data_IF_447945362552
#
_entry.id   IF_447945362552
#
_cell.length_a   1.000
_cell.length_b   1.000
_cell.length_c   1.000
_cell.angle_alpha   90.00
_cell.angle_beta   90.00
_cell.angle_gamma   90.00
#
_symmetry.space_group_name_H-M   'P 1'
#
loop_
_entity.id
_entity.type
_entity.pdbx_description
1 polymer ?
#
# COMPACT_ATOMS: atom_id res chain seq x y z
N UNK A 1 18.66 -23.74 12.41
CA UNK A 1 18.30 -22.49 13.22
C UNK A 1 18.25 -21.35 11.98
N UNK A 2 16.70 -20.46 12.54
CA UNK A 2 16.12 -19.69 11.55
C UNK A 2 17.12 -18.53 11.14
N UNK A 3 17.53 -18.00 10.23
CA UNK A 3 18.12 -16.93 9.85
C UNK A 3 17.73 -15.87 10.43
N UNK A 4 18.56 -14.49 10.98
CA UNK A 4 17.96 -13.43 11.88
C UNK A 4 17.46 -12.66 9.79
N UNK A 5 16.44 -11.88 10.68
CA UNK A 5 15.63 -11.37 9.52
C UNK A 5 16.62 -9.80 9.30
N UNK A 6 16.46 -9.44 8.20
CA UNK A 6 17.50 -8.15 8.38
C UNK A 6 16.38 -6.79 8.73
N UNK A 7 17.12 -6.40 9.40
CA UNK A 7 16.50 -4.87 9.68
C UNK A 7 16.28 -4.14 8.55
N UNK A 8 15.29 -2.94 9.15
CA UNK A 8 15.44 -1.61 8.39
C UNK A 8 16.89 -0.73 7.65
N UNK A 9 17.53 -0.75 9.14
CA UNK A 9 18.57 0.03 9.49
C UNK A 9 19.86 -0.89 8.23
N UNK A 10 19.60 -2.07 8.60
CA UNK A 10 20.83 -2.86 7.59
C UNK A 10 20.22 -2.71 6.70
N UNK A 11 19.31 -2.93 5.96
CA UNK A 11 18.44 -2.66 4.38
C UNK A 11 18.78 -1.16 4.38
N UNK A 12 18.54 0.07 4.79
CA UNK A 12 19.20 1.20 4.44
C UNK A 12 20.54 1.42 4.66
N UNK A 13 21.84 0.72 5.24
CA UNK A 13 23.06 1.10 5.12
C UNK A 13 23.48 0.02 3.74
N UNK A 14 22.81 -1.09 3.34
CA UNK A 14 23.45 -1.69 2.29
C UNK A 14 22.69 -0.20 1.05
N UNK A 15 21.10 -0.24 1.11
CA UNK A 15 21.33 0.83 -0.33
C UNK A 15 22.03 2.13 -0.43
N UNK A 16 22.27 2.91 0.75
CA UNK A 16 23.66 3.92 1.01
C UNK A 16 24.57 3.81 0.46
N UNK A 17 25.04 2.29 0.30
CA UNK A 17 26.54 1.81 0.20
C UNK A 17 26.37 1.91 -1.57
N UNK A 18 25.16 1.01 -1.95
CA UNK A 18 25.06 0.76 -3.16
C UNK A 18 24.61 2.17 -4.20
N UNK A 19 23.84 3.07 -3.71
CA UNK A 19 23.64 4.33 -4.25
C UNK A 19 24.51 5.31 -3.78
N UNK A 20 25.57 5.58 -3.18
CA UNK A 20 26.24 6.55 -2.94
C UNK A 20 25.69 7.90 -2.10
N UNK A 21 24.58 7.77 -1.58
CA UNK A 21 24.08 8.91 -0.68
C UNK A 21 23.50 8.54 0.05
N UNK A 22 22.68 9.39 0.89
CA UNK A 22 22.43 9.31 2.15
C UNK A 22 20.74 8.84 1.95
N UNK A 23 20.21 8.24 2.83
CA UNK A 23 18.58 7.43 2.26
C UNK A 23 17.91 8.94 2.88
N UNK A 24 18.12 9.77 4.05
CA UNK A 24 17.38 10.60 4.45
C UNK A 24 17.36 11.88 3.54
N UNK A 25 18.51 12.14 2.81
CA UNK A 25 18.18 12.83 1.56
C UNK A 25 17.27 12.43 0.12
N UNK A 26 17.20 11.26 -0.06
CA UNK A 26 16.54 10.38 -1.20
C UNK A 26 15.31 10.76 -1.56
N UNK A 27 14.88 10.90 -2.19
CA UNK A 27 13.23 10.76 -2.79
C UNK A 27 12.81 9.41 -3.04
N UNK A 28 13.66 8.87 -3.53
CA UNK A 28 12.96 7.69 -3.70
C UNK A 28 14.19 6.47 -2.83
N UNK A 29 13.86 5.71 -2.22
CA UNK A 29 14.48 4.61 -1.42
C UNK A 29 13.50 3.27 -2.11
N UNK A 30 14.81 2.49 -2.37
CA UNK A 30 14.12 0.92 -2.78
C UNK A 30 14.75 -0.22 -1.64
N UNK A 31 13.46 -0.71 -0.78
CA UNK A 31 13.91 -1.87 0.36
C UNK A 31 13.62 -3.25 -0.23
N UNK A 32 13.13 -3.46 -0.89
CA UNK A 32 12.70 -4.61 -1.17
C UNK A 32 13.23 -6.20 -1.65
N UNK A 33 13.09 -7.27 -1.51
CA UNK A 33 13.36 -8.15 -1.92
C UNK A 33 14.79 -8.48 -0.57
N UNK A 34 15.21 -8.23 0.69
CA UNK A 34 16.03 -8.62 1.09
C UNK A 34 16.04 -9.76 1.71
N UNK A 35 17.77 -10.38 1.74
CA UNK A 35 18.23 -11.77 1.81
C UNK A 35 18.96 -11.41 3.39
N UNK A 36 18.32 -11.82 4.17
CA UNK A 36 17.09 -12.31 4.82
C UNK A 36 15.83 -11.58 4.43
N UNK A 37 14.55 -11.59 5.00
CA UNK A 37 13.46 -10.78 4.34
C UNK A 37 13.44 -10.07 5.72
N UNK A 38 13.29 -8.45 5.58
CA UNK A 38 12.56 -7.61 6.41
C UNK A 38 11.49 -8.23 6.74
N UNK A 39 11.13 -8.22 8.12
CA UNK A 39 9.68 -9.06 9.02
C UNK A 39 9.70 -7.74 10.05
N UNK A 40 9.61 -6.29 9.86
CA UNK A 40 9.12 -5.80 10.65
C UNK A 40 9.49 -4.11 9.94
N UNK A 41 8.84 -3.36 9.55
CA UNK A 41 8.90 -1.47 9.58
C UNK A 41 9.18 -1.12 11.27
N UNK A 42 10.85 -0.87 11.31
CA UNK A 42 11.29 -0.55 12.50
C UNK A 42 11.60 0.92 12.37
N UNK A 43 11.89 1.58 13.51
CA UNK A 43 11.88 2.70 13.96
C UNK A 43 13.26 3.37 13.26
N UNK A 44 14.12 2.95 12.13
CA UNK A 44 14.79 3.50 10.74
C UNK A 44 13.98 3.99 9.87
N UNK A 45 13.16 4.10 9.68
CA UNK A 45 12.41 4.65 8.83
C UNK A 45 11.74 5.77 9.07
N UNK A 46 11.66 6.60 10.41
CA UNK A 46 11.47 7.77 10.45
C UNK A 46 12.75 9.15 9.90
N UNK A 47 13.90 8.09 9.54
CA UNK A 47 15.31 9.23 8.98
C UNK A 47 14.77 9.34 7.70
N UNK A 48 14.03 8.67 7.13
CA UNK A 48 13.10 8.92 5.72
C UNK A 48 12.56 10.55 5.18
N UNK A 49 12.92 11.44 5.68
CA UNK A 49 12.04 12.29 6.00
C UNK A 49 11.87 13.31 4.23
N UNK A 50 12.87 12.85 3.50
CA UNK A 50 12.43 13.52 2.30
C UNK A 50 12.12 12.41 1.21
N UNK A 51 11.24 11.64 1.45
CA UNK A 51 11.03 10.55 0.60
C UNK A 51 9.71 10.44 0.21
N UNK A 52 9.77 10.43 -1.24
CA UNK A 52 8.18 10.57 -1.66
C UNK A 52 7.61 8.90 -2.43
N UNK A 53 8.87 8.08 -2.36
CA UNK A 53 8.40 6.74 -3.08
C UNK A 53 8.99 5.44 -2.11
N UNK A 54 8.54 4.97 -1.33
CA UNK A 54 9.33 3.86 -0.53
C UNK A 54 8.60 2.51 -1.24
N UNK A 55 9.63 1.72 -1.22
CA UNK A 55 9.73 0.29 -1.74
C UNK A 55 9.51 -0.70 -0.43
N UNK A 56 8.71 -1.24 -0.24
CA UNK A 56 9.31 -2.62 0.95
C UNK A 56 8.70 -4.37 0.40
N UNK A 57 8.59 -4.11 -1.00
CA UNK A 57 7.88 -5.06 -1.42
C UNK A 57 8.80 -6.20 -1.60
N UNK A 58 8.44 -7.81 -0.98
CA UNK A 58 8.69 -8.97 -1.66
C UNK A 58 9.84 -9.02 -0.45
N UNK A 59 8.84 -8.92 1.20
CA UNK A 59 9.35 -9.08 2.65
C UNK A 59 8.88 -9.98 3.15
N UNK A 60 9.14 -10.13 4.20
CA UNK A 60 8.01 -10.67 5.37
C UNK A 60 7.43 -9.81 6.21
N UNK A 61 7.07 -8.38 6.22
CA UNK A 61 5.95 -7.57 6.88
C UNK A 61 5.05 -8.15 7.02
N UNK A 62 4.24 -8.21 8.49
CA UNK A 62 3.05 -8.35 9.20
C UNK A 62 2.10 -6.79 9.30
N UNK A 63 2.72 -5.72 9.84
CA UNK A 63 2.39 -4.89 9.86
C UNK A 63 3.14 -3.31 9.48
N UNK A 64 2.16 -2.74 9.06
CA UNK A 64 2.89 -1.04 8.65
C UNK A 64 2.81 -0.42 10.04
N UNK A 65 3.91 0.01 10.15
CA UNK A 65 4.34 1.08 10.98
C UNK A 65 5.76 1.89 10.66
N UNK A 66 5.51 3.01 11.97
CA UNK A 66 6.86 4.17 11.55
C UNK A 66 6.73 5.03 10.25
N UNK A 67 5.83 5.29 9.92
CA UNK A 67 5.58 5.85 8.99
C UNK A 67 5.42 7.75 9.18
N UNK A 68 5.05 7.72 10.26
CA UNK A 68 4.88 8.84 11.24
C UNK A 68 5.87 10.08 9.86
N UNK A 69 7.02 10.18 9.99
CA UNK A 69 7.97 11.10 10.11
C UNK A 69 7.85 11.30 8.31
N UNK A 70 7.03 10.27 7.43
CA UNK A 70 7.79 10.49 6.14
C UNK A 70 6.50 11.56 5.69
N UNK A 71 6.60 12.73 5.54
CA UNK A 71 5.83 13.54 5.29
C UNK A 71 5.47 13.92 4.27
N UNK A 72 6.47 13.27 3.07
CA UNK A 72 6.45 13.41 1.37
C UNK A 72 6.64 12.71 0.72
N UNK A 73 5.70 11.17 1.16
CA UNK A 73 5.56 10.02 1.09
C UNK A 73 4.09 9.96 0.22
N UNK A 74 4.02 9.92 -1.21
CA UNK A 74 3.34 9.79 -2.32
C UNK A 74 3.34 8.62 -3.01
N UNK A 75 4.17 7.34 -2.63
CA UNK A 75 4.62 6.30 -3.29
C UNK A 75 4.75 5.81 -2.47
N UNK A 76 4.00 4.28 -2.22
CA UNK A 76 4.31 2.96 -1.22
C UNK A 76 4.27 1.95 -1.18
N UNK A 77 5.11 0.95 -1.88
CA UNK A 77 4.94 -0.17 -2.22
C UNK A 77 5.62 -1.24 -1.25
N UNK A 78 4.37 -1.86 -0.83
CA UNK A 78 4.15 -3.27 0.19
C UNK A 78 3.77 -4.80 -0.51
N UNK A 79 3.99 -4.50 -1.90
CA UNK A 79 3.28 -6.08 -2.33
C UNK A 79 4.23 -7.19 -1.87
N UNK A 80 3.71 -8.13 -1.73
CA UNK A 80 3.89 -9.80 -1.45
C UNK A 80 5.05 -9.60 -0.47
N UNK A 81 3.87 -9.48 0.66
CA UNK A 81 4.44 -9.29 2.36
C UNK A 81 3.59 -10.67 2.90
N UNK A 82 3.60 -10.25 4.05
CA UNK A 82 2.36 -10.82 5.17
C UNK A 82 1.29 -9.79 6.10
N UNK A 83 1.10 -9.08 5.04
CA UNK A 83 -0.06 -7.72 6.14
C UNK A 83 -1.13 -8.34 5.85
N UNK A 84 -2.07 -8.24 7.53
CA UNK A 84 -3.45 -8.94 7.77
C UNK A 84 -4.49 -7.54 7.48
N UNK A 85 -3.91 -6.56 7.49
CA UNK A 85 -4.64 -5.17 7.91
C UNK A 85 -4.02 -3.64 7.32
N UNK A 86 -4.35 -2.87 7.27
CA UNK A 86 -4.34 -1.56 6.69
C UNK A 86 -3.79 -0.70 7.98
N UNK A 87 -4.19 -0.94 9.48
CA UNK A 87 -3.33 0.08 10.10
C UNK A 87 -2.18 0.29 9.99
N UNK A 88 -2.02 2.00 10.54
CA UNK A 88 -0.68 2.40 9.88
C UNK A 88 -0.60 3.57 9.39
N UNK A 89 -1.67 3.15 8.04
CA UNK A 89 -1.41 3.65 6.73
C UNK A 89 -2.04 5.37 7.11
N UNK A 90 -2.86 5.31 8.25
CA UNK A 90 -3.23 7.13 8.78
C UNK A 90 -2.50 7.89 8.95
N UNK A 91 -1.08 7.60 9.03
CA UNK A 91 0.23 8.58 9.45
C UNK A 91 0.51 9.37 8.08
N UNK A 92 0.04 8.33 6.85
CA UNK A 92 0.57 9.18 5.54
C UNK A 92 -1.12 9.30 4.76
N UNK A 93 -1.89 9.48 5.69
CA UNK A 93 -3.40 9.70 5.11
C UNK A 93 -3.56 10.70 4.09
N UNK A 94 -3.04 11.69 4.53
CA UNK A 94 -2.94 13.31 3.75
C UNK A 94 -2.12 13.52 2.64
N UNK A 95 -1.02 12.43 2.61
CA UNK A 95 0.15 12.33 1.47
C UNK A 95 0.08 11.26 0.29
N UNK A 96 -0.51 10.07 0.86
CA UNK A 96 -0.11 8.98 -0.08
C UNK A 96 -1.08 9.18 -1.05
N UNK A 97 -0.24 9.08 -2.32
CA UNK A 97 -1.54 9.15 -3.99
C UNK A 97 -1.34 7.73 -4.51
N UNK A 98 -0.47 6.58 -4.14
CA UNK A 98 -0.43 5.34 -4.36
C UNK A 98 0.27 4.23 -3.70
N UNK A 99 -1.04 3.14 -3.62
CA UNK A 99 -0.95 2.31 -2.91
C UNK A 99 -0.81 0.75 -3.89
N UNK A 100 0.78 0.13 -3.39
CA UNK A 100 1.09 -1.25 -4.06
C UNK A 100 0.42 -2.32 -3.05
N UNK A 101 -0.29 -3.16 -2.56
CA UNK A 101 -0.58 -3.34 -1.10
C UNK A 101 -0.80 -5.44 -1.75
N UNK A 102 -0.34 -5.76 -2.79
CA UNK A 102 -0.70 -6.90 -3.75
C UNK A 102 -0.22 -8.17 -3.40
N UNK A 103 -1.02 -9.49 -3.51
CA UNK A 103 0.37 -10.30 -2.68
C UNK A 103 0.40 -10.45 -0.80
N UNK A 104 -1.12 -9.90 -0.23
CA UNK A 104 -0.82 -10.12 0.81
C UNK A 104 -2.44 -10.40 2.20
N UNK A 105 -2.42 -10.92 3.27
CA UNK A 105 -3.17 -10.86 3.50
C UNK A 105 -4.51 -10.27 4.23
N UNK A 106 -4.55 -8.93 3.70
CA UNK A 106 -5.59 -8.43 3.93
C UNK A 106 -6.94 -9.09 4.05
N UNK A 107 -7.50 -8.77 5.09
CA UNK A 107 -8.79 -9.19 5.12
C UNK A 107 -10.08 -8.06 5.56
N UNK A 108 -9.28 -6.89 5.99
CA UNK A 108 -10.63 -6.03 6.34
C UNK A 108 -10.06 -4.86 5.52
N UNK A 109 -10.73 -4.08 4.40
CA UNK A 109 -10.52 -2.40 4.50
C UNK A 109 -11.00 -1.12 5.09
N UNK A 110 -10.87 -1.58 6.47
CA UNK A 110 -10.71 -0.47 7.56
C UNK A 110 -9.83 0.23 7.41
N UNK A 111 -9.79 1.93 7.72
CA UNK A 111 -8.97 2.73 7.13
C UNK A 111 -8.44 3.03 5.78
N UNK A 112 -9.12 2.73 5.06
CA UNK A 112 -9.05 2.91 3.61
C UNK A 112 -9.86 4.14 3.33
N UNK A 113 -10.48 4.78 4.09
CA UNK A 113 -11.33 6.11 3.98
C UNK A 113 -10.50 7.56 4.80
N UNK A 114 -9.70 7.18 4.94
CA UNK A 114 -8.85 8.12 5.70
C UNK A 114 -7.89 8.58 4.63
N UNK A 115 -7.40 7.75 3.36
CA UNK A 115 -6.63 8.08 2.38
C UNK A 115 -7.25 9.12 1.21
N UNK A 116 -7.31 10.24 1.61
CA UNK A 116 -8.06 11.45 0.74
C UNK A 116 -7.48 11.84 -0.36
N UNK A 117 -5.73 11.19 -0.87
CA UNK A 117 -5.18 11.63 -1.94
C UNK A 117 -5.27 10.20 -2.68
N UNK A 118 -5.71 9.46 -2.05
CA UNK A 118 -5.23 7.81 -2.85
C UNK A 118 -5.98 8.11 -4.12
N UNK A 119 -5.38 7.57 -5.04
CA UNK A 119 -5.31 7.61 -7.03
C UNK A 119 -5.60 6.61 -6.82
N UNK A 120 -4.36 5.45 -6.84
CA UNK A 120 -4.16 4.39 -7.42
C UNK A 120 -4.15 3.17 -6.27
N UNK A 121 -4.44 2.35 -6.45
CA UNK A 121 -4.05 1.19 -5.39
C UNK A 121 -4.54 -0.29 -6.43
N UNK A 122 -3.39 -0.75 -6.44
CA UNK A 122 -3.17 -2.33 -6.42
C UNK A 122 -3.30 -3.00 -5.03
N UNK A 123 -4.31 -3.86 -4.91
CA UNK A 123 -4.52 -4.62 -4.10
C UNK A 123 -5.04 -6.22 -4.09
N UNK A 124 -4.82 -6.60 -5.60
CA UNK A 124 -5.15 -7.99 -5.91
C UNK A 124 -4.35 -8.97 -4.73
N UNK A 125 -5.04 -10.48 -5.12
CA UNK A 125 -4.53 -11.32 -4.42
C UNK A 125 -4.44 -11.38 -2.58
N UNK A 126 -5.63 -10.98 -2.67
CA UNK A 126 -5.74 -10.35 -0.61
C UNK A 126 -6.96 -11.58 -0.41
N UNK A 127 -7.01 -11.25 1.00
CA UNK A 127 -8.58 -12.13 1.67
C UNK A 127 -9.63 -11.48 1.87
N UNK A 128 -9.58 -9.97 1.30
CA UNK A 128 -11.02 -8.99 1.36
C UNK A 128 -11.93 -10.12 1.62
N UNK A 129 -12.58 -9.51 3.04
CA UNK A 129 -14.28 -10.33 3.11
C UNK A 129 -14.85 -9.05 3.81
N UNK A 130 -14.16 -8.01 4.37
CA UNK A 130 -15.18 -7.44 5.01
C UNK A 130 -14.52 -5.84 4.68
N UNK A 131 -15.60 -5.18 4.30
CA UNK A 131 -15.47 -3.70 4.00
C UNK A 131 -15.54 -2.63 4.63
N UNK A 132 -15.60 -3.00 6.07
CA UNK A 132 -15.94 -2.42 7.23
C UNK A 132 -17.34 -1.66 7.24
N UNK A 133 -18.41 -1.94 6.63
CA UNK A 133 -19.93 -1.64 7.04
C UNK A 133 -20.34 -2.49 7.55
N UNK A 134 -21.09 -2.55 9.20
CA UNK A 134 -21.61 -3.30 10.03
C UNK A 134 -22.85 -3.92 9.20
N UNK A 135 -23.43 -3.49 7.99
CA UNK A 135 -24.89 -3.80 7.07
C UNK A 135 -24.68 -4.85 6.25
N UNK A 136 -23.48 -4.98 6.11
CA UNK A 136 -22.82 -6.23 4.56
C UNK A 136 -22.57 -6.99 5.37
N UNK A 137 -23.05 -8.04 6.29
CA UNK A 137 -22.85 -8.91 6.78
C UNK A 137 -23.95 -9.69 6.53
N UNK A 138 -25.20 -8.93 6.34
CA UNK A 138 -26.66 -9.57 6.21
C UNK A 138 -26.60 -9.98 4.45
N UNK A 139 -25.94 -9.31 3.65
CA UNK A 139 -26.31 -9.58 2.32
C UNK A 139 -24.63 -9.65 1.46
N UNK A 140 -23.88 -9.95 2.12
CA UNK A 140 -22.85 -11.06 1.79
C UNK A 140 -23.15 -12.42 0.38
N UNK A 141 -23.52 -12.99 0.84
CA UNK A 141 -24.37 -14.27 0.04
C UNK A 141 -24.83 -13.76 -1.34
N UNK A 142 -25.49 -12.71 -2.00
CA UNK A 142 -26.23 -12.71 -3.04
C UNK A 142 -25.58 -11.76 -4.39
N UNK A 143 -24.53 -11.24 -4.47
CA UNK A 143 -24.00 -10.29 -5.25
C UNK A 143 -22.44 -10.24 -4.97
N UNK A 144 -22.22 -11.33 -6.41
CA UNK A 144 -20.78 -11.59 -6.74
C UNK A 144 -19.91 -10.11 -7.67
N UNK A 145 -21.10 -9.05 -7.36
CA UNK A 145 -20.61 -7.91 -8.40
C UNK A 145 -20.92 -6.44 -8.08
N UNK A 146 -20.89 -6.31 -6.73
CA UNK A 146 -21.02 -5.10 -6.04
C UNK A 146 -20.03 -4.12 -4.87
N UNK A 147 -19.16 -5.49 -4.85
CA UNK A 147 -17.12 -4.54 -4.11
C UNK A 147 -17.16 -3.52 -5.29
N UNK A 148 -17.25 -3.18 -6.68
CA UNK A 148 -16.67 -2.36 -7.11
C UNK A 148 -17.31 -1.23 -6.70
N UNK A 149 -18.69 -1.16 -7.17
CA UNK A 149 -19.56 -0.02 -6.57
C UNK A 149 -19.33 0.58 -4.93
N UNK A 150 -18.91 -0.64 -4.02
CA UNK A 150 -18.52 -0.17 -2.98
C UNK A 150 -17.59 0.61 -2.52
N UNK A 151 -16.14 -0.22 -3.45
CA UNK A 151 -15.34 0.44 -3.60
C UNK A 151 -15.07 1.98 -4.22
N UNK A 152 -15.84 2.14 -5.39
CA UNK A 152 -15.69 3.87 -6.02
C UNK A 152 -16.91 4.48 -4.56
N UNK A 153 -17.42 4.11 -3.86
CA UNK A 153 -18.36 4.87 -2.98
C UNK A 153 -17.80 5.27 -1.82
N UNK A 154 -16.61 4.73 -1.68
CA UNK A 154 -15.62 4.77 -0.52
C UNK A 154 -14.64 5.71 -0.49
N UNK A 155 -14.30 5.70 -1.56
CA UNK A 155 -12.71 6.35 -2.15
C UNK A 155 -13.29 7.59 -3.05
N UNK A 156 -13.70 8.51 -2.55
CA UNK A 156 -14.66 9.79 -3.50
C UNK A 156 -13.68 10.42 -4.07
N UNK A 157 -12.43 10.28 -4.77
CA UNK A 157 -11.79 10.61 -5.76
C UNK A 157 -11.38 9.58 -7.04
N UNK A 158 -12.41 8.32 -6.92
CA UNK A 158 -12.77 7.53 -7.98
C UNK A 158 -13.31 7.26 -9.15
N UNK A 159 -12.35 7.39 -9.85
CA UNK A 159 -13.26 7.96 -11.65
C UNK A 159 -12.64 6.93 -12.36
N UNK A 160 -12.38 5.80 -12.02
CA UNK A 160 -12.10 4.70 -13.27
C UNK A 160 -11.67 3.10 -12.46
N UNK A 161 -12.27 2.25 -12.57
CA UNK A 161 -11.59 1.21 -12.91
C UNK A 161 -11.63 0.23 -13.61
N UNK A 162 -10.53 -0.37 -13.77
CA UNK A 162 -10.18 -1.20 -15.15
C UNK A 162 -10.49 -2.42 -14.93
N UNK A 163 -11.71 -2.68 -16.16
CA UNK A 163 -12.50 -4.46 -15.77
C UNK A 163 -11.46 -5.43 -16.92
N UNK A 164 -10.27 -5.79 -16.32
CA UNK A 164 -9.64 -6.37 -17.48
C UNK A 164 -9.63 -8.09 -16.77
N UNK A 165 -9.79 -8.02 -15.78
CA UNK A 165 -9.30 -9.33 -15.31
C UNK A 165 -11.18 -10.08 -14.78
N UNK A 166 -12.06 -9.96 -15.37
CA UNK A 166 -13.17 -10.41 -14.37
C UNK A 166 -13.41 -12.08 -14.51
N UNK A 167 -12.64 -12.71 -15.75
CA UNK A 167 -12.87 -13.68 -16.28
C UNK A 167 -12.41 -15.42 -15.68
N UNK A 168 -11.01 -14.84 -14.52
CA UNK A 168 -10.56 -16.21 -14.21
C UNK A 168 -9.97 -16.30 -13.04
N UNK A 169 -10.04 -15.40 -12.16
CA UNK A 169 -10.01 -15.37 -10.58
C UNK A 169 -11.40 -14.47 -9.72
N UNK A 170 -10.93 -15.30 -8.76
CA UNK A 170 -11.99 -15.07 -8.26
C UNK A 170 -11.63 -13.55 -6.88
N UNK A 171 -10.88 -13.19 -6.97
CA UNK A 171 -9.99 -11.98 -6.34
C UNK A 171 -9.58 -11.10 -7.33
N UNK A 172 -10.54 -10.12 -7.47
CA UNK A 172 -10.15 -8.95 -8.77
C UNK A 172 -9.00 -8.08 -8.46
N UNK A 173 -8.36 -7.78 -9.74
CA UNK A 173 -7.20 -6.59 -9.17
C UNK A 173 -8.31 -5.18 -9.35
N UNK A 174 -7.90 -4.42 -8.14
CA UNK A 174 -8.67 -3.19 -8.23
C UNK A 174 -7.22 -1.99 -8.64
N UNK A 175 -7.35 -1.14 -9.68
CA UNK A 175 -6.88 -0.47 -10.28
C UNK A 175 -7.87 0.67 -10.13
N UNK A 176 -7.27 1.60 -9.34
CA UNK A 176 -7.83 3.02 -9.34
C UNK A 176 -6.88 4.10 -9.94
N UNK A 177 -7.00 4.43 -11.26
CA UNK A 177 -6.34 5.55 -11.83
C UNK A 177 -7.39 6.67 -11.85
N UNK A 178 -6.81 7.65 -11.84
CA UNK A 178 -7.46 9.46 -11.99
C UNK A 178 -6.97 9.47 -13.24
N UNK A 179 -7.64 9.84 -14.52
CA UNK A 179 -6.77 11.11 -15.10
C UNK A 179 -6.89 12.33 -14.47
N UNK A 180 -5.81 13.04 -14.73
CA UNK A 180 -5.93 14.28 -14.54
C UNK A 180 -6.53 15.21 -15.46
N UNK A 181 -7.72 16.11 -14.96
CA UNK A 181 -8.43 17.14 -15.86
C UNK A 181 -6.85 17.89 -16.29
N UNK A 182 -7.02 17.95 -17.78
CA UNK A 182 -6.32 19.21 -18.61
C UNK A 182 -7.97 20.06 -18.13
N UNK A 183 -7.64 20.58 -17.10
CA UNK A 183 -8.13 22.42 -17.42
C UNK A 183 -7.35 23.18 -18.30
N UNK A 184 -8.28 23.20 -18.78
CA UNK A 184 -7.46 23.96 -20.57
C UNK A 184 -6.59 25.64 -20.18
N UNK A 185 -5.85 25.70 -20.51
CA UNK A 185 -5.28 27.17 -20.80
C UNK A 185 -6.09 27.77 -21.72
N UNK A 186 -6.63 28.97 -21.30
CA UNK A 186 -7.35 29.73 -22.42
C UNK A 186 -7.26 31.15 -21.57
#
# INVERSE_FOLDING_TARGET
MKAKATTIKEALAKWEEKNGQKASEAKEVKLYGQIPPVERMDESLSTLVNCEKLSLSTNCIERIANLNSLKNLRILSLGRNNIKNLNGLEAVADTLEELWISYNFIEKLRGIRVMKKLKVLYMSNNLVKDWGNPLQEKYASDQKNNWIEEATKRVPKLKKLDDFFSLFFPLGILVIKQEEDEEGAN
#
